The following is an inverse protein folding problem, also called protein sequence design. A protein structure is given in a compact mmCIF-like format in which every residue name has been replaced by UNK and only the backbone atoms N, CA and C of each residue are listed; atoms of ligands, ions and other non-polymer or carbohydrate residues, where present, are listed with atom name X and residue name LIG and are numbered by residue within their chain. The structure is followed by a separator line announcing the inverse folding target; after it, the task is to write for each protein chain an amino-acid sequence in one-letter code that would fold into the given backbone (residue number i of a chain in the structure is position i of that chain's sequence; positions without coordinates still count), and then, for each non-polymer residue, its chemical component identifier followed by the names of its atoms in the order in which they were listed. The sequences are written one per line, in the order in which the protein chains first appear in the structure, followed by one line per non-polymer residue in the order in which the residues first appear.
data_IF_843227402692
#
_entry.id   IF_843227402692
#
_cell.length_a   1.000
_cell.length_b   1.000
_cell.length_c   1.000
_cell.angle_alpha   90.00
_cell.angle_beta   90.00
_cell.angle_gamma   90.00
#
_symmetry.space_group_name_H-M   'P 1'
#
loop_
_entity.id
_entity.type
_entity.pdbx_description
1 polymer ?
#
# COMPACT_ATOMS: atom_id res chain seq x y z
N UNK A 1 12.02 -28.66 3.86
CA UNK A 1 10.61 -28.74 3.20
C UNK A 1 9.69 -29.02 4.29
N UNK A 2 9.74 -29.43 5.83
CA UNK A 2 8.87 -29.61 6.47
C UNK A 2 8.55 -28.29 7.05
N UNK A 3 9.40 -27.32 7.46
CA UNK A 3 9.04 -26.35 7.98
C UNK A 3 7.70 -25.12 7.59
N UNK A 4 8.61 -24.89 5.65
CA UNK A 4 7.57 -24.49 5.09
C UNK A 4 6.10 -24.53 4.95
N UNK A 5 5.79 -26.10 4.90
CA UNK A 5 4.97 -27.03 4.81
C UNK A 5 3.83 -26.72 6.25
N UNK A 6 4.75 -26.48 7.49
CA UNK A 6 3.89 -26.59 8.32
C UNK A 6 3.43 -25.29 8.75
N UNK A 7 4.28 -24.36 8.29
CA UNK A 7 4.00 -22.72 8.40
C UNK A 7 3.07 -22.31 7.04
N UNK A 8 3.00 -22.81 6.13
CA UNK A 8 1.30 -22.86 5.19
C UNK A 8 0.45 -22.88 5.93
N UNK A 9 0.89 -24.37 6.24
CA UNK A 9 -0.95 -25.53 6.76
C UNK A 9 -1.02 -24.61 8.30
N UNK A 10 0.12 -23.82 8.79
CA UNK A 10 -0.86 -22.64 10.14
C UNK A 10 -1.23 -21.99 10.22
N UNK A 11 -0.97 -21.08 8.43
CA UNK A 11 -0.93 -19.87 8.08
C UNK A 11 -2.54 -20.32 7.35
N UNK A 12 -2.60 -21.43 6.92
CA UNK A 12 -4.05 -21.52 6.28
C UNK A 12 -5.60 -21.71 7.28
N UNK A 13 -4.74 -22.82 8.04
CA UNK A 13 -5.82 -22.93 9.58
C UNK A 13 -6.13 -21.58 9.88
N UNK A 14 -4.70 -20.61 10.56
CA UNK A 14 -5.35 -19.39 10.69
C UNK A 14 -6.48 -18.58 10.12
N UNK A 15 -6.13 -18.25 8.68
CA UNK A 15 -6.94 -17.89 7.81
C UNK A 15 -8.75 -18.47 7.85
N UNK A 16 -8.53 -19.36 7.54
CA UNK A 16 -9.76 -20.35 7.52
C UNK A 16 -10.50 -19.90 8.77
N UNK A 17 -9.79 -20.24 9.97
CA UNK A 17 -10.18 -20.36 11.11
C UNK A 17 -11.11 -18.74 11.70
N UNK A 18 -10.34 -17.52 11.25
CA UNK A 18 -10.75 -16.40 11.58
C UNK A 18 -11.88 -16.24 10.10
N UNK A 19 -11.99 -16.30 9.47
CA UNK A 19 -12.97 -16.54 7.53
C UNK A 19 -14.62 -17.07 8.57
N UNK A 20 -14.22 -18.42 9.32
CA UNK A 20 -15.12 -19.05 9.65
C UNK A 20 -15.99 -18.21 11.27
N UNK A 21 -14.85 -18.16 12.05
CA UNK A 21 -15.22 -17.01 13.18
C UNK A 21 -15.72 -15.71 13.34
N UNK A 22 -14.86 -14.78 12.74
CA UNK A 22 -15.18 -13.52 13.04
C UNK A 22 -15.66 -12.98 11.69
N UNK A 23 -15.38 -13.47 10.55
CA UNK A 23 -16.17 -11.99 9.31
C UNK A 23 -17.22 -13.32 8.82
N UNK A 24 -18.03 -13.46 9.57
CA UNK A 24 -19.61 -14.18 9.07
C UNK A 24 -21.12 -12.92 8.82
N UNK A 25 -20.46 -11.65 9.22
CA UNK A 25 -21.50 -10.48 8.33
C UNK A 25 -20.98 -9.82 7.05
N UNK A 26 -21.80 -10.25 6.26
CA UNK A 26 -21.39 -9.43 4.57
C UNK A 26 -21.59 -7.87 4.37
N UNK A 27 -22.71 -7.39 5.70
CA UNK A 27 -23.20 -6.26 5.63
C UNK A 27 -21.83 -5.44 6.68
N UNK A 28 -21.53 -6.25 7.23
CA UNK A 28 -20.24 -4.78 8.12
C UNK A 28 -19.01 -4.90 7.22
N UNK A 29 -18.88 -3.72 7.38
CA UNK A 29 -17.67 -2.93 6.36
C UNK A 29 -18.30 -3.01 4.67
N UNK A 30 -17.09 -2.89 4.09
CA UNK A 30 -17.42 -2.97 2.45
C UNK A 30 -17.26 -3.71 1.68
N UNK A 31 -17.73 -5.16 2.10
CA UNK A 31 -17.62 -6.54 1.68
C UNK A 31 -19.23 -6.98 0.63
N UNK A 32 -19.94 -6.24 1.88
CA UNK A 32 -21.39 -6.72 0.69
C UNK A 32 -21.42 -5.75 -0.57
N UNK A 33 -20.60 -4.27 -0.30
CA UNK A 33 -20.64 -3.55 -1.75
C UNK A 33 -19.92 -4.21 -2.61
N UNK A 34 -18.35 -4.70 -2.69
CA UNK A 34 -17.37 -5.66 -3.58
C UNK A 34 -18.74 -7.24 -3.84
N UNK A 35 -18.72 -7.67 -2.80
CA UNK A 35 -19.95 -8.31 -3.52
C UNK A 35 -20.97 -8.42 -4.52
N UNK A 36 -21.44 -7.18 -4.49
CA UNK A 36 -22.59 -6.57 -5.17
C UNK A 36 -22.29 -5.76 -5.95
N UNK A 37 -21.19 -5.25 -6.57
CA UNK A 37 -20.23 -5.36 -7.33
C UNK A 37 -19.61 -6.12 -8.71
N UNK A 38 -18.79 -7.13 -7.93
CA UNK A 38 -18.79 -8.63 -8.36
C UNK A 38 -19.93 -9.34 -9.34
N UNK A 39 -21.14 -9.68 -8.57
CA UNK A 39 -22.30 -10.04 -9.33
C UNK A 39 -22.53 -8.90 -10.00
N UNK A 40 -22.71 -7.76 -10.48
CA UNK A 40 -23.37 -6.78 -11.43
C UNK A 40 -22.49 -6.86 -12.33
N UNK A 41 -20.81 -7.42 -12.46
CA UNK A 41 -20.29 -7.52 -12.95
C UNK A 41 -20.55 -8.92 -13.98
N UNK A 42 -20.97 -9.86 -13.14
CA UNK A 42 -20.75 -11.34 -13.79
C UNK A 42 -22.54 -10.66 -14.99
N UNK A 43 -23.59 -10.46 -14.07
CA UNK A 43 -24.63 -10.13 -15.09
C UNK A 43 -24.92 -9.00 -15.91
N UNK A 44 -23.76 -8.55 -16.08
CA UNK A 44 -24.01 -7.72 -17.47
C UNK A 44 -22.75 -7.57 -18.19
N UNK A 45 -22.19 -8.65 -18.29
CA UNK A 45 -21.55 -9.15 -19.01
C UNK A 45 -20.00 -8.25 -19.18
N UNK A 46 -19.70 -7.88 -17.90
CA UNK A 46 -18.93 -7.45 -17.86
C UNK A 46 -18.75 -5.61 -17.68
N UNK A 47 -19.90 -5.19 -18.25
CA UNK A 47 -20.28 -3.65 -18.55
C UNK A 47 -20.21 -2.89 -17.78
N UNK A 48 -20.82 -3.19 -16.14
CA UNK A 48 -20.66 -2.13 -15.14
C UNK A 48 -19.60 -2.09 -14.64
N UNK A 49 -19.78 -0.33 -14.57
CA UNK A 49 -18.61 0.47 -14.29
C UNK A 49 -18.76 0.64 -12.85
N UNK A 50 -19.71 0.48 -12.02
CA UNK A 50 -19.76 1.18 -10.50
C UNK A 50 -19.88 2.62 -10.43
N UNK A 51 -19.92 2.83 -9.26
CA UNK A 51 -20.22 3.70 -8.82
C UNK A 51 -18.95 4.55 -8.25
N UNK A 52 -17.69 3.98 -8.81
CA UNK A 52 -16.04 4.85 -8.65
C UNK A 52 -15.91 4.92 -6.69
N UNK A 53 -16.89 4.19 -6.20
CA UNK A 53 -16.15 4.00 -4.95
C UNK A 53 -15.17 2.70 -4.66
N UNK A 54 -15.57 1.84 -5.33
CA UNK A 54 -14.45 0.28 -5.28
C UNK A 54 -14.20 0.58 -6.84
N UNK A 55 -12.48 -0.03 -6.75
CA UNK A 55 -11.89 -0.42 -8.68
C UNK A 55 -12.20 -1.50 -8.98
N UNK A 56 -12.21 -2.03 -10.43
CA UNK A 56 -12.40 -2.36 -10.71
C UNK A 56 -11.71 -3.92 -10.88
N UNK A 57 -10.31 -4.41 -10.64
CA UNK A 57 -9.42 -5.29 -10.50
C UNK A 57 -9.92 -6.31 -9.85
N UNK A 58 -10.48 -5.80 -8.57
CA UNK A 58 -10.68 -6.76 -7.53
C UNK A 58 -11.92 -7.68 -7.49
N UNK A 59 -13.13 -6.77 -8.21
CA UNK A 59 -14.32 -7.36 -8.28
C UNK A 59 -14.61 -8.39 -9.42
N UNK A 60 -13.38 -7.64 -10.53
CA UNK A 60 -13.47 -8.42 -11.43
C UNK A 60 -12.78 -9.88 -11.66
N UNK A 61 -11.55 -9.89 -10.52
CA UNK A 61 -11.10 -11.59 -9.98
C UNK A 61 -12.22 -12.36 -9.81
N UNK A 62 -13.17 -11.65 -8.36
CA UNK A 62 -13.71 -12.34 -7.94
C UNK A 62 -15.23 -12.63 -8.70
N UNK A 63 -14.91 -11.92 -9.75
CA UNK A 63 -16.46 -12.74 -10.66
C UNK A 63 -15.95 -13.72 -11.57
N UNK A 64 -14.73 -14.06 -11.54
CA UNK A 64 -14.11 -15.35 -12.00
C UNK A 64 -14.65 -16.62 -11.47
N UNK A 65 -14.40 -16.40 -10.13
CA UNK A 65 -14.98 -17.70 -9.40
C UNK A 65 -16.05 -17.43 -8.87
N UNK A 66 -17.57 -16.44 -9.26
CA UNK A 66 -19.13 -16.43 -8.97
C UNK A 66 -19.74 -17.50 -9.72
N UNK A 67 -20.58 -17.89 -9.48
CA UNK A 67 -21.70 -18.78 -9.57
C UNK A 67 -22.83 -18.48 -9.31
N UNK A 68 -23.45 -18.05 -10.35
CA UNK A 68 -24.93 -17.57 -9.75
C UNK A 68 -25.97 -18.35 -9.49
N UNK A 69 -25.30 -20.01 -9.35
CA UNK A 69 -26.45 -20.83 -8.34
C UNK A 69 -26.42 -20.88 -6.93
N UNK A 70 -24.97 -20.47 -6.67
CA UNK A 70 -24.93 -19.86 -5.23
C UNK A 70 -26.38 -18.84 -4.86
N UNK A 71 -25.90 -19.11 -2.94
CA UNK A 71 -26.64 -18.02 -1.95
C UNK A 71 -25.91 -17.40 -1.93
N UNK A 72 -26.41 -15.72 -1.75
CA UNK A 72 -24.95 -14.90 -1.68
C UNK A 72 -24.27 -15.53 -0.16
N UNK A 73 -24.62 -15.64 0.58
CA UNK A 73 -23.80 -16.48 1.83
C UNK A 73 -22.83 -17.40 1.15
N UNK A 74 -22.89 -18.33 -0.08
CA UNK A 74 -22.07 -19.42 -0.02
C UNK A 74 -21.06 -18.62 -1.41
N UNK A 75 -21.42 -17.67 -1.91
CA UNK A 75 -20.50 -16.48 -2.63
C UNK A 75 -19.81 -15.84 -1.86
N UNK A 76 -20.28 -15.48 -0.66
CA UNK A 76 -19.55 -14.50 0.06
C UNK A 76 -18.15 -15.49 0.72
N UNK A 77 -18.86 -16.85 1.44
CA UNK A 77 -17.91 -17.44 1.79
C UNK A 77 -16.62 -18.32 0.71
N UNK A 78 -17.42 -18.26 -0.72
CA UNK A 78 -16.24 -18.51 -1.71
C UNK A 78 -15.48 -17.64 -1.61
N UNK A 79 -15.72 -16.87 -2.29
CA UNK A 79 -15.19 -15.19 -2.19
C UNK A 79 -13.59 -14.91 -1.17
N UNK A 80 -14.21 -15.24 0.22
CA UNK A 80 -13.02 -15.32 1.13
C UNK A 80 -12.13 -16.31 1.06
N UNK A 81 -12.62 -17.80 0.52
CA UNK A 81 -11.85 -18.74 0.25
C UNK A 81 -10.68 -18.24 -0.97
N UNK A 82 -11.32 -17.77 -1.87
CA UNK A 82 -10.55 -17.27 -3.07
C UNK A 82 -9.23 -15.85 -2.51
N UNK A 83 -9.72 -15.40 -1.58
CA UNK A 83 -8.45 -14.34 -1.32
C UNK A 83 -7.85 -15.07 -0.12
N UNK A 84 -8.00 -15.87 0.54
CA UNK A 84 -6.90 -17.14 1.11
C UNK A 84 -6.15 -17.48 0.40
N UNK A 85 -6.44 -18.52 -0.96
CA UNK A 85 -5.63 -18.77 -2.07
C UNK A 85 -4.83 -17.80 -2.28
N UNK A 86 -5.65 -16.64 -2.92
CA UNK A 86 -4.90 -15.21 -3.34
C UNK A 86 -3.59 -15.02 -2.17
N UNK A 87 -3.87 -14.66 -1.08
CA UNK A 87 -2.76 -14.51 -0.27
C UNK A 87 -1.21 -15.36 0.06
N UNK A 88 -1.86 -16.76 -0.59
CA UNK A 88 -0.58 -18.12 -0.20
C UNK A 88 -0.02 -17.83 -1.87
N UNK A 89 -0.37 -17.49 -2.67
CA UNK A 89 0.30 -16.89 -3.81
C UNK A 89 1.28 -15.81 -3.74
N UNK A 90 0.71 -15.15 -3.52
CA UNK A 90 0.89 -13.16 -3.12
C UNK A 90 2.67 -13.72 -2.06
N UNK A 91 2.62 -14.26 -0.86
CA UNK A 91 3.56 -14.57 -0.09
C UNK A 91 4.68 -14.90 -0.58
N UNK A 92 4.92 -16.21 -1.35
CA UNK A 92 6.01 -16.78 -2.09
C UNK A 92 6.43 -15.69 -3.39
N UNK A 93 5.42 -14.53 -3.73
CA UNK A 93 5.76 -13.82 -4.57
C UNK A 93 6.62 -12.43 -3.91
N UNK A 94 6.13 -11.98 -2.56
CA UNK A 94 6.78 -11.28 -1.90
C UNK A 94 8.12 -11.85 -1.26
N UNK A 95 8.62 -12.82 -0.49
CA UNK A 95 9.99 -13.81 -0.56
C UNK A 95 10.85 -13.48 -1.24
N UNK A 96 10.17 -13.92 -3.14
CA UNK A 96 11.53 -13.85 -3.93
C UNK A 96 11.96 -11.83 -4.25
N UNK A 97 10.88 -11.22 -3.85
CA UNK A 97 11.09 -9.85 -3.89
C UNK A 97 12.49 -9.55 -3.23
N UNK A 98 12.01 -10.51 -1.92
CA UNK A 98 12.78 -9.71 -0.69
C UNK A 98 14.00 -10.37 -0.90
N UNK A 99 14.19 -11.72 -1.05
CA UNK A 99 15.68 -12.21 -1.64
C UNK A 99 16.38 -11.68 -2.70
N UNK A 100 15.59 -11.05 -3.59
CA UNK A 100 16.77 -9.81 -4.40
C UNK A 100 17.47 -8.90 -3.92
N UNK A 101 16.94 -8.79 -2.47
CA UNK A 101 17.72 -7.17 -1.57
C UNK A 101 18.48 -7.49 -0.47
N UNK A 102 17.80 -8.54 0.14
CA UNK A 102 18.22 -9.02 1.73
C UNK A 102 18.34 -10.45 1.86
N UNK A 103 19.59 -10.87 2.64
CA UNK A 103 19.99 -12.60 3.53
C UNK A 103 18.44 -13.33 3.53
N UNK A 104 18.53 -14.55 3.09
CA UNK A 104 17.52 -15.67 3.32
C UNK A 104 16.92 -15.18 4.39
N UNK A 105 17.67 -14.94 6.06
CA UNK A 105 16.96 -15.23 7.01
C UNK A 105 16.15 -13.41 7.43
N UNK A 106 16.54 -12.05 6.87
CA UNK A 106 16.03 -11.09 6.45
C UNK A 106 14.43 -11.17 5.65
N UNK A 107 14.95 -11.86 4.75
CA UNK A 107 13.66 -12.47 4.28
C UNK A 107 12.47 -13.07 4.31
N UNK A 108 13.01 -14.18 5.35
CA UNK A 108 11.44 -14.97 6.28
C UNK A 108 11.12 -14.10 6.93
N UNK A 109 12.04 -13.63 7.89
CA UNK A 109 11.47 -12.85 8.90
C UNK A 109 10.69 -11.58 8.19
N UNK A 110 10.75 -11.14 7.39
CA UNK A 110 9.62 -9.95 7.05
C UNK A 110 8.82 -10.58 5.98
N UNK A 111 8.58 -11.87 5.62
CA UNK A 111 7.70 -12.96 5.18
C UNK A 111 6.76 -13.26 6.35
N UNK A 112 7.20 -13.72 7.41
CA UNK A 112 6.79 -14.30 8.53
C UNK A 112 5.86 -12.64 9.15
N UNK A 113 6.80 -12.01 9.48
CA UNK A 113 6.28 -10.48 10.25
C UNK A 113 4.58 -10.17 9.08
N UNK A 114 4.60 -10.49 7.65
CA UNK A 114 3.71 -9.38 6.90
C UNK A 114 2.87 -10.40 7.08
N UNK A 115 3.07 -12.14 6.86
CA UNK A 115 2.13 -13.39 7.21
C UNK A 115 1.30 -13.49 8.09
N UNK A 116 1.69 -13.13 9.16
CA UNK A 116 0.86 -13.68 10.41
C UNK A 116 0.42 -11.90 11.19
N UNK A 117 1.08 -11.14 10.53
CA UNK A 117 0.97 -9.79 11.68
C UNK A 117 -0.56 -8.54 10.84
N UNK A 118 -0.17 -9.36 9.38
CA UNK A 118 -1.16 -8.60 8.23
C UNK A 118 -1.61 -9.29 7.33
N UNK A 119 -1.67 -10.38 7.03
CA UNK A 119 -2.02 -11.19 5.83
C UNK A 119 -3.06 -12.02 6.19
N UNK A 120 -2.69 -12.50 7.49
CA UNK A 120 -3.85 -13.62 7.90
C UNK A 120 -5.08 -12.87 8.46
N UNK A 121 -4.76 -12.10 8.37
CA UNK A 121 -6.29 -11.29 9.30
C UNK A 121 -6.95 -10.59 7.94
N UNK A 122 -5.98 -10.43 6.95
CA UNK A 122 -7.10 -9.81 5.96
C UNK A 122 -7.53 -10.95 4.51
N UNK A 123 -6.79 -11.92 4.56
CA UNK A 123 -7.03 -13.17 3.90
C UNK A 123 -8.42 -13.33 3.75
N UNK A 124 -9.11 -13.55 5.20
CA UNK A 124 -10.17 -13.93 5.50
C UNK A 124 -11.38 -13.38 5.22
N UNK A 125 -11.23 -11.79 4.43
CA UNK A 125 -12.02 -10.95 3.77
C UNK A 125 -12.78 -10.76 2.23
N UNK A 126 -13.71 -10.36 1.67
CA UNK A 126 -13.97 -9.95 0.59
C UNK A 126 -13.86 -8.69 0.18
N UNK A 127 -12.50 -8.66 0.49
CA UNK A 127 -11.69 -6.99 0.16
C UNK A 127 -10.25 -7.03 -0.74
N UNK A 128 -10.45 -6.25 -1.63
CA UNK A 128 -8.96 -5.83 -1.96
C UNK A 128 -7.54 -5.53 -1.22
N UNK A 129 -7.89 -6.23 -0.17
CA UNK A 129 -6.69 -4.57 0.39
C UNK A 129 -5.12 -5.93 0.39
N UNK A 130 -5.25 -7.52 0.38
CA UNK A 130 -3.89 -8.13 0.24
C UNK A 130 -3.45 -7.76 -1.52
N UNK A 131 -4.24 -7.72 -2.08
CA UNK A 131 -3.59 -7.65 -3.68
C UNK A 131 -3.35 -6.07 -3.50
N UNK A 132 -4.22 -5.01 -3.01
CA UNK A 132 -3.47 -3.23 -3.26
C UNK A 132 -2.32 -3.64 -2.15
N UNK A 133 -2.21 -4.55 -1.13
CA UNK A 133 -0.81 -4.01 -0.55
C UNK A 133 0.82 -4.51 -1.17
N UNK A 134 0.19 -5.90 -1.99
CA UNK A 134 1.17 -6.10 -2.87
C UNK A 134 2.04 -5.30 -3.57
N UNK A 135 0.50 -4.88 -4.72
CA UNK A 135 1.14 -4.47 -5.97
C UNK A 135 1.08 -2.29 -5.31
N UNK A 136 0.61 -2.00 -4.30
CA UNK A 136 1.12 -0.86 -4.12
C UNK A 136 2.90 -1.11 -3.46
N UNK A 137 3.23 -2.25 -2.97
CA UNK A 137 4.77 -2.36 -2.68
C UNK A 137 5.47 -2.42 -3.93
N UNK A 138 5.13 -3.54 -4.64
CA UNK A 138 5.26 -3.44 -6.16
C UNK A 138 5.68 -1.96 -6.64
N UNK A 139 4.64 -1.10 -6.39
CA UNK A 139 4.98 -0.17 -7.28
C UNK A 139 5.93 1.19 -6.88
N UNK A 140 6.01 1.05 -5.32
CA UNK A 140 6.97 1.74 -4.62
C UNK A 140 8.33 1.09 -4.96
N UNK A 141 8.53 0.03 -4.77
CA UNK A 141 10.13 -0.73 -5.17
C UNK A 141 10.30 0.08 -6.48
N UNK A 142 9.26 -0.42 -7.83
CA UNK A 142 9.92 0.31 -9.13
C UNK A 142 9.77 1.49 -9.21
N UNK A 143 8.98 2.50 -8.51
CA UNK A 143 9.52 3.89 -8.49
C UNK A 143 10.86 4.18 -7.63
N UNK A 144 10.78 3.68 -7.02
CA UNK A 144 12.79 3.61 -5.92
C UNK A 144 13.60 3.08 -6.86
N UNK A 145 13.52 1.77 -7.62
CA UNK A 145 14.33 1.48 -8.83
C UNK A 145 14.61 2.92 -9.74
N UNK A 146 13.50 3.56 -10.49
CA UNK A 146 13.87 4.24 -11.14
C UNK A 146 14.88 5.45 -10.84
N UNK A 147 14.86 5.90 -9.52
CA UNK A 147 16.12 6.86 -9.25
C UNK A 147 17.54 6.79 -9.31
N UNK A 148 17.88 4.78 -9.14
CA UNK A 148 18.91 4.68 -9.41
C UNK A 148 19.37 4.04 -10.84
N UNK A 149 18.83 3.42 -11.60
CA UNK A 149 18.57 2.81 -13.17
C UNK A 149 17.55 3.24 -13.43
N UNK A 150 17.23 4.09 -14.32
CA UNK A 150 16.06 4.28 -15.28
C UNK A 150 16.18 4.12 -16.64
N UNK A 151 15.40 3.60 -16.75
CA UNK A 151 15.73 2.43 -18.29
C UNK A 151 14.26 2.28 -18.81
N UNK A 152 13.68 1.92 -20.20
CA UNK A 152 12.79 1.96 -20.40
C UNK A 152 11.95 0.74 -20.46
N UNK A 153 12.72 -0.51 -20.20
CA UNK A 153 11.60 -1.98 -19.28
C UNK A 153 11.55 -1.37 -18.37
N UNK A 154 11.74 -0.75 -16.78
CA UNK A 154 11.78 -0.42 -15.99
C UNK A 154 10.50 0.79 -15.81
N UNK A 155 10.96 1.48 -16.86
CA UNK A 155 9.29 3.11 -16.83
C UNK A 155 8.22 1.90 -17.23
N UNK A 156 8.34 1.18 -18.58
CA UNK A 156 7.04 0.79 -18.92
C UNK A 156 7.01 -0.51 -17.61
N UNK A 157 7.35 -1.53 -17.21
CA UNK A 157 6.74 -1.69 -15.40
C UNK A 157 6.14 -1.12 -14.82
N UNK A 158 7.31 -0.48 -14.41
CA UNK A 158 6.60 0.70 -13.34
C UNK A 158 5.03 1.47 -13.92
N UNK A 159 4.73 1.96 -15.05
CA UNK A 159 3.43 2.67 -15.31
C UNK A 159 2.68 1.59 -15.00
N UNK A 160 2.70 0.41 -16.09
CA UNK A 160 1.45 -1.13 -16.11
C UNK A 160 1.49 -0.57 -14.22
N UNK A 161 2.52 -1.37 -14.25
CA UNK A 161 2.18 -2.07 -12.42
C UNK A 161 1.64 -0.42 -11.49
N UNK A 162 1.54 0.64 -11.75
CA UNK A 162 1.69 1.54 -11.00
C UNK A 162 -0.36 1.52 -11.50
N UNK A 163 -0.49 1.34 -12.65
CA UNK A 163 -1.97 1.48 -13.29
C UNK A 163 -3.17 0.03 -12.88
N UNK A 164 -2.32 -0.84 -12.71
CA UNK A 164 -3.34 -1.96 -12.15
C UNK A 164 -3.63 -1.55 -10.53
N UNK A 165 -2.02 -1.22 -9.63
CA UNK A 165 -2.42 -0.81 -8.46
C UNK A 165 -4.04 0.46 -8.00
N UNK A 166 -3.78 1.64 -8.80
CA UNK A 166 -4.99 2.20 -9.19
C UNK A 166 -6.03 1.70 -9.89
N UNK A 167 -6.08 0.53 -10.72
CA UNK A 167 -7.85 -0.40 -10.68
C UNK A 167 -7.61 -0.98 -9.59
N UNK A 168 -7.07 -1.74 -8.39
CA UNK A 168 -7.36 -2.12 -7.67
C UNK A 168 -7.37 -1.06 -6.59
N UNK A 169 -7.09 -0.17 -6.12
CA UNK A 169 -7.47 0.99 -5.24
C UNK A 169 -7.24 2.08 -5.62
N UNK A 170 -7.63 3.44 -5.30
CA UNK A 170 -7.39 4.65 -6.07
C UNK A 170 -6.31 5.42 -5.30
N UNK A 171 -5.63 4.59 -4.16
CA UNK A 171 -4.34 5.66 -3.36
C UNK A 171 -3.65 5.76 -3.70
N UNK A 172 -3.11 4.49 -5.31
CA UNK A 172 -1.46 5.16 -5.59
C UNK A 172 -1.14 6.25 -6.13
N UNK A 173 -2.64 7.24 -6.50
CA UNK A 173 -2.26 8.75 -7.33
C UNK A 173 -1.16 9.59 -6.52
N UNK A 174 -1.17 9.45 -5.15
CA UNK A 174 -0.32 11.14 -4.44
C UNK A 174 1.21 10.10 -4.87
N UNK A 175 1.45 8.99 -4.14
CA UNK A 175 2.39 8.73 -4.18
C UNK A 175 3.50 8.48 -5.99
N UNK A 176 2.58 8.41 -6.61
CA UNK A 176 2.97 8.59 -8.27
C UNK A 176 3.60 9.59 -9.25
N UNK A 177 2.64 11.06 -8.36
CA UNK A 177 2.49 12.18 -8.55
C UNK A 177 4.33 12.77 -7.93
N UNK A 178 4.34 12.29 -6.91
CA UNK A 178 5.39 12.61 -5.84
C UNK A 178 6.63 11.99 -6.53
N UNK A 179 6.74 11.08 -6.79
CA UNK A 179 7.52 9.88 -7.60
C UNK A 179 7.75 10.53 -8.83
N UNK A 180 6.94 11.20 -9.99
CA UNK A 180 6.96 12.08 -11.00
C UNK A 180 7.83 13.37 -10.89
N UNK A 181 7.28 14.03 -9.67
CA UNK A 181 8.32 15.58 -9.45
C UNK A 181 9.50 15.45 -8.69
N UNK A 182 9.58 14.30 -8.23
CA UNK A 182 11.22 13.93 -7.20
C UNK A 182 11.91 13.84 -8.47
N UNK A 183 11.33 12.86 -9.66
CA UNK A 183 12.81 11.90 -10.41
C UNK A 183 12.64 13.08 -11.56
N UNK A 184 11.60 13.86 -11.80
CA UNK A 184 12.15 15.38 -12.82
C UNK A 184 13.02 16.10 -11.93
N UNK A 185 12.76 16.67 -10.46
CA UNK A 185 13.55 17.32 -9.54
C UNK A 185 15.12 16.71 -9.91
N UNK A 186 15.14 15.42 -9.78
CA UNK A 186 16.83 14.60 -9.98
C UNK A 186 17.31 14.74 -11.29
N UNK A 187 16.24 14.54 -11.92
CA UNK A 187 16.94 14.93 -13.57
C UNK A 187 17.60 16.25 -14.24
N UNK A 188 16.73 17.03 -13.76
CA UNK A 188 16.84 18.76 -13.50
C UNK A 188 18.28 18.76 -12.87
N UNK A 189 18.27 18.66 -11.42
CA UNK A 189 19.60 18.62 -10.79
C UNK A 189 20.59 18.15 -11.34
N UNK A 190 20.79 16.48 -12.12
CA UNK A 190 21.33 16.00 -12.74
C UNK A 190 22.33 16.53 -13.83
N UNK A 191 21.28 17.25 -14.35
CA UNK A 191 21.57 17.74 -15.75
C UNK A 191 22.40 19.43 -15.49
N UNK A 192 22.01 20.15 -14.71
CA UNK A 192 22.75 21.56 -14.17
C UNK A 192 23.93 20.70 -13.48
N UNK A 193 24.05 19.63 -12.66
CA UNK A 193 25.48 19.34 -12.05
C UNK A 193 26.28 19.01 -13.38
N UNK A 194 26.11 18.15 -14.08
CA UNK A 194 27.14 17.93 -15.10
C UNK A 194 27.53 19.20 -16.28
N UNK A 195 26.37 20.35 -16.37
CA UNK A 195 27.13 21.37 -16.94
C UNK A 195 27.85 21.69 -16.42
N UNK A 196 27.84 21.67 -14.99
CA UNK A 196 28.81 22.55 -14.16
C UNK A 196 30.04 21.76 -13.82
N UNK A 197 30.38 20.84 -13.87
CA UNK A 197 31.18 19.75 -13.92
C UNK A 197 31.76 19.74 -15.03
N UNK A 198 32.08 20.70 -15.78
CA UNK A 198 32.68 20.24 -17.42
C UNK A 198 32.59 18.93 -17.81
N UNK A 199 31.42 18.31 -17.23
CA UNK A 199 31.11 16.74 -18.44
C UNK A 199 30.83 16.84 -19.79
N UNK A 200 30.91 16.33 -20.69
CA UNK A 200 30.86 16.54 -21.89
C UNK A 200 29.45 16.52 -22.01
N UNK A 201 28.80 17.59 -22.79
CA UNK A 201 27.44 18.58 -23.19
C UNK A 201 26.47 17.01 -23.62
N UNK A 202 26.79 16.27 -24.62
CA UNK A 202 26.40 15.22 -25.13
C UNK A 202 26.31 14.14 -24.23
N UNK A 203 27.28 13.58 -23.60
CA UNK A 203 26.79 12.25 -22.39
C UNK A 203 25.53 12.87 -21.50
N UNK A 204 25.99 14.61 -20.95
CA UNK A 204 24.90 15.09 -20.04
C UNK A 204 22.98 15.12 -20.42
N UNK A 205 23.59 15.39 -21.87
CA UNK A 205 21.59 15.74 -22.62
C UNK A 205 21.49 13.77 -23.09
N UNK A 206 21.79 12.79 -23.31
CA UNK A 206 21.78 11.70 -23.47
C UNK A 206 21.37 11.04 -21.76
N UNK A 207 21.95 11.38 -20.93
CA UNK A 207 21.07 10.64 -19.57
C UNK A 207 19.98 11.53 -19.35
N UNK A 208 20.30 12.83 -19.37
CA UNK A 208 18.81 13.20 -19.02
C UNK A 208 17.49 12.91 -20.26
N UNK A 209 17.96 12.93 -21.47
CA UNK A 209 17.04 12.36 -22.36
C UNK A 209 16.49 10.86 -22.11
N UNK A 210 17.17 9.30 -21.46
CA UNK A 210 16.77 8.35 -21.52
C UNK A 210 15.85 8.98 -19.59
N UNK A 211 16.54 9.57 -19.09
CA UNK A 211 15.34 9.73 -17.89
C UNK A 211 14.40 10.24 -18.28
N UNK A 212 13.95 11.35 -18.77
CA UNK A 212 12.51 11.37 -19.68
C UNK A 212 11.66 11.07 -20.12
N UNK A 213 12.51 10.13 -21.28
CA UNK A 213 12.05 9.10 -22.07
C UNK A 213 11.43 7.66 -20.82
N UNK A 214 12.19 7.35 -20.06
CA UNK A 214 11.99 6.56 -19.11
C UNK A 214 10.77 7.23 -18.43
N UNK A 215 10.61 8.28 -17.97
CA UNK A 215 9.28 8.77 -17.52
C UNK A 215 8.44 8.81 -18.14
N UNK A 216 8.22 9.29 -19.61
CA UNK A 216 7.24 9.58 -20.19
C UNK A 216 6.74 8.12 -20.73
N UNK A 217 7.11 6.93 -20.70
CA UNK A 217 6.64 5.44 -20.69
C UNK A 217 6.20 5.18 -19.36
N UNK A 218 6.52 5.68 -17.88
CA UNK A 218 5.65 5.23 -17.00
C UNK A 218 4.29 5.95 -16.83
N UNK A 219 4.57 7.10 -17.48
CA UNK A 219 3.07 8.31 -17.73
C UNK A 219 2.08 7.67 -18.75
N UNK A 220 2.74 7.05 -20.17
CA UNK A 220 1.78 6.50 -21.00
C UNK A 220 1.30 5.01 -20.65
N UNK A 221 2.86 4.40 -19.88
CA UNK A 221 2.31 3.00 -19.95
C UNK A 221 0.74 2.82 -18.74
N UNK A 222 1.16 4.30 -17.90
CA UNK A 222 0.13 3.76 -16.66
C UNK A 222 -1.49 4.50 -17.18
N UNK A 223 -1.38 5.39 -17.96
CA UNK A 223 -2.55 5.77 -19.09
C UNK A 223 -3.18 5.07 -19.92
N UNK A 224 -2.36 3.94 -20.45
CA UNK A 224 -2.86 2.90 -21.62
C UNK A 224 -3.71 1.75 -20.44
N UNK A 225 -3.09 1.73 -19.21
CA UNK A 225 -3.44 0.16 -18.65
C UNK A 225 -4.92 1.00 -17.76
N UNK A 226 -5.30 2.78 -17.42
CA UNK A 226 -5.95 3.47 -17.15
C UNK A 226 -7.27 3.32 -18.17
N UNK A 227 -7.05 3.42 -19.17
CA UNK A 227 -7.73 4.03 -20.27
C UNK A 227 -9.20 3.63 -20.22
N UNK A 228 -9.63 2.28 -20.28
CA UNK A 228 -10.78 1.77 -19.90
C UNK A 228 -11.42 2.17 -18.81
N UNK A 229 -11.13 2.38 -17.54
CA UNK A 229 -11.90 3.15 -16.45
C UNK A 229 -11.75 4.72 -16.78
N UNK A 230 -10.55 5.66 -16.91
CA UNK A 230 -10.60 6.98 -17.19
C UNK A 230 -11.86 7.36 -18.40
N UNK A 231 -12.01 6.49 -19.47
CA UNK A 231 -12.48 6.65 -20.57
C UNK A 231 -14.40 7.16 -20.09
N UNK A 232 -14.43 5.32 -19.63
CA UNK A 232 -15.66 5.55 -18.94
C UNK A 232 -16.34 6.36 -17.71
N UNK A 233 -15.46 6.88 -16.93
CA UNK A 233 -15.75 8.28 -16.03
C UNK A 233 -15.86 9.21 -16.47
N UNK A 234 -14.93 9.53 -17.60
CA UNK A 234 -15.18 10.62 -18.30
C UNK A 234 -16.77 11.11 -18.74
N UNK A 235 -17.24 9.65 -19.39
CA UNK A 235 -18.42 9.79 -20.64
C UNK A 235 -19.84 9.51 -18.71
N UNK A 236 -19.21 9.09 -17.88
CA UNK A 236 -20.79 8.77 -16.88
C UNK A 236 -20.77 10.27 -15.47
N UNK A 237 -19.52 10.33 -15.61
CA UNK A 237 -19.37 10.90 -14.41
C UNK A 237 -18.77 12.84 -14.92
N UNK A 238 -18.26 12.68 -15.91
CA UNK A 238 -17.76 14.19 -16.57
C UNK A 238 -16.48 14.36 -16.20
N UNK A 239 -15.51 13.41 -15.26
CA UNK A 239 -14.24 13.66 -14.92
C UNK A 239 -13.35 12.19 -15.34
N UNK A 240 -12.26 12.90 -15.85
CA UNK A 240 -11.48 11.71 -16.20
C UNK A 240 -10.94 10.16 -15.02
N UNK A 241 -10.52 11.12 -13.81
CA UNK A 241 -10.30 10.64 -12.80
C UNK A 241 -11.10 10.13 -11.25
N UNK A 242 -12.29 10.46 -11.95
CA UNK A 242 -13.86 10.63 -10.89
C UNK A 242 -13.23 9.50 -9.81
N UNK A 243 -13.41 9.54 -8.70
CA UNK A 243 -13.73 8.87 -8.08
C UNK A 243 -14.32 9.59 -6.79
N UNK A 244 -15.73 8.99 -6.34
CA UNK A 244 -16.34 9.14 -5.37
C UNK A 244 -15.30 9.70 -3.77
N UNK A 245 -14.77 9.06 -3.07
CA UNK A 245 -14.01 9.37 -1.92
C UNK A 245 -12.66 10.37 -2.53
N UNK A 246 -11.99 10.80 -3.30
CA UNK A 246 -10.90 11.89 -3.04
C UNK A 246 -11.73 12.96 -4.43
N UNK A 247 -12.74 12.61 -4.63
CA UNK A 247 -13.74 14.03 -5.37
C UNK A 247 -14.44 14.42 -4.55
N UNK A 248 -15.50 13.70 -3.64
CA UNK A 248 -16.13 14.68 -2.73
C UNK A 248 -15.83 13.83 -1.22
N UNK A 249 -16.02 12.46 -0.84
CA UNK A 249 -16.00 12.56 0.81
C UNK A 249 -15.08 12.74 1.45
N UNK A 250 -13.36 12.80 1.50
CA UNK A 250 -12.33 13.54 2.18
C UNK A 250 -12.46 15.16 2.15
N UNK A 251 -13.42 15.46 1.66
CA UNK A 251 -14.15 16.90 2.20
C UNK A 251 -15.28 17.05 2.94
N UNK A 252 -15.99 16.11 3.53
CA UNK A 252 -17.00 15.86 4.60
C UNK A 252 -16.35 15.85 6.06
N UNK A 253 -16.73 16.24 6.98
CA UNK A 253 -16.29 16.01 8.37
C UNK A 253 -17.10 14.86 9.34
N UNK A 254 -17.86 14.45 8.23
CA UNK A 254 -18.66 12.66 8.78
C UNK A 254 -19.16 11.92 7.90
N UNK A 255 -18.78 10.67 8.44
CA UNK A 255 -19.62 9.59 7.05
C UNK A 255 -21.07 9.57 6.90
N UNK A 256 -21.54 10.30 8.11
CA UNK A 256 -23.16 10.76 8.53
C UNK A 256 -23.57 11.58 7.63
N UNK A 257 -22.31 12.86 7.36
CA UNK A 257 -23.14 13.79 6.38
C UNK A 257 -22.47 13.62 4.41
N UNK A 258 -21.70 12.82 4.71
CA UNK A 258 -21.20 12.62 3.24
C UNK A 258 -22.66 11.28 2.62
N UNK A 259 -23.60 10.58 3.74
CA UNK A 259 -24.30 10.28 3.41
C UNK A 259 -25.70 10.71 2.96
N UNK A 260 -25.83 11.93 3.85
CA UNK A 260 -26.90 12.85 3.84
C UNK A 260 -26.86 13.84 2.44
N UNK A 261 -25.00 14.13 2.35
CA UNK A 261 -24.71 14.89 1.29
C UNK A 261 -24.92 13.94 -0.17
N UNK A 262 -23.74 14.56 -1.13
CA UNK A 262 -23.51 14.04 -2.33
C UNK A 262 -24.03 12.25 -2.34
N UNK A 263 -23.73 11.80 -1.37
CA UNK A 263 -24.72 9.89 -1.59
C UNK A 263 -25.91 10.04 -1.71
N UNK A 264 -26.84 10.96 -1.39
CA UNK A 264 -28.49 10.58 -1.70
C UNK A 264 -28.90 11.54 -2.54
N UNK A 265 -27.96 12.54 -3.06
CA UNK A 265 -27.87 13.06 -4.34
C UNK A 265 -27.34 12.70 -6.05
N UNK A 266 -26.91 11.13 -5.22
CA UNK A 266 -26.11 9.98 -6.98
C UNK A 266 -25.63 9.98 -7.31
N UNK A 267 -24.18 10.43 -6.40
CA UNK A 267 -22.77 10.46 -6.42
C UNK A 267 -22.20 9.35 -7.15
N UNK A 268 -22.82 8.07 -6.52
CA UNK A 268 -22.49 6.58 -6.98
C UNK A 268 -23.01 6.22 -8.53
N UNK A 269 -23.84 7.39 -9.34
CA UNK A 269 -24.73 6.97 -10.43
C UNK A 269 -24.29 7.97 -11.90
N UNK A 270 -24.11 9.39 -11.18
CA UNK A 270 -23.37 9.95 -12.38
C UNK A 270 -22.76 11.59 -10.96
N UNK A 271 -23.12 12.57 -11.96
CA UNK A 271 -22.48 13.65 -11.39
C UNK A 271 -23.67 14.25 -9.86
N UNK A 272 -23.34 14.42 -8.61
CA UNK A 272 -24.28 14.53 -7.92
C UNK A 272 -25.40 15.94 -9.00
N UNK A 273 -26.42 15.36 -8.33
CA UNK A 273 -28.07 16.29 -8.46
C UNK A 273 -28.16 17.57 -7.13
N UNK A 274 -27.45 18.59 -6.96
CA UNK A 274 -26.52 19.07 -6.19
C UNK A 274 -26.26 20.40 -6.29
N UNK A 275 -26.87 21.63 -5.68
CA UNK A 275 -26.60 22.87 -5.87
C UNK A 275 -24.89 22.75 -6.05
N UNK A 276 -24.48 23.94 -6.94
CA UNK A 276 -22.69 23.85 -7.41
C UNK A 276 -21.98 24.23 -6.02
N UNK A 277 -22.57 25.11 -5.06
CA UNK A 277 -22.00 25.49 -4.22
C UNK A 277 -21.90 24.93 -2.96
N UNK A 278 -23.23 24.16 -2.82
CA UNK A 278 -22.71 23.36 -2.03
C UNK A 278 -22.60 21.41 -2.29
N UNK A 279 -21.83 21.59 -3.52
CA UNK A 279 -20.73 20.65 -3.69
C UNK A 279 -19.75 20.39 -2.53
N UNK A 280 -18.79 19.57 -2.15
CA UNK A 280 -17.52 19.04 -1.19
C UNK A 280 -16.45 19.07 -1.79
N UNK A 281 -15.75 20.36 -1.99
CA UNK A 281 -14.66 20.48 -2.64
C UNK A 281 -13.73 21.15 -1.75
N UNK A 282 -12.42 21.49 -2.21
CA UNK A 282 -11.43 22.39 -1.24
C UNK A 282 -11.75 23.46 -1.31
N UNK A 283 -12.25 24.48 -1.92
CA UNK A 283 -12.53 25.76 -2.05
C UNK A 283 -13.39 25.62 -1.02
N UNK A 284 -14.85 24.92 -1.12
CA UNK A 284 -15.95 25.09 -0.06
C UNK A 284 -15.51 24.89 1.43
N UNK A 285 -14.20 23.76 1.55
CA UNK A 285 -13.86 23.03 2.60
C UNK A 285 -12.74 24.32 3.61
N UNK A 286 -12.03 24.66 2.66
CA UNK A 286 -11.49 26.15 3.72
C UNK A 286 -12.09 27.83 2.94
N UNK A 287 -13.48 27.72 2.53
CA UNK A 287 -14.44 28.95 2.94
C UNK A 287 -15.02 28.36 4.25
N UNK A 288 -15.08 27.49 4.89
CA UNK A 288 -16.10 27.31 5.55
C UNK A 288 -15.42 26.64 7.30
N UNK A 289 -14.19 26.64 6.88
CA UNK A 289 -13.23 26.17 8.18
C UNK A 289 -12.05 27.27 8.05
N UNK A 290 -11.86 27.54 9.37
CA UNK A 290 -10.44 28.01 9.87
C UNK A 290 -9.59 27.31 10.14
N UNK A 291 -8.61 27.78 9.69
CA UNK A 291 -6.55 27.35 10.18
C UNK A 291 -6.64 26.61 11.21
N UNK A 292 -7.67 26.75 12.64
CA UNK A 292 -7.66 25.99 13.77
C UNK A 292 -8.21 24.62 13.15
N UNK A 293 -9.20 25.03 12.23
CA UNK A 293 -10.11 23.36 12.45
C UNK A 293 -9.66 22.69 11.31
N UNK A 294 -9.07 22.98 10.24
CA UNK A 294 -7.92 22.62 9.68
C UNK A 294 -7.07 21.45 10.16
N UNK A 295 -6.34 22.19 11.36
CA UNK A 295 -5.01 21.94 12.08
C UNK A 295 -5.61 20.53 13.04
N UNK A 296 -6.57 21.07 13.96
CA UNK A 296 -7.73 20.09 14.73
C UNK A 296 -8.16 18.70 13.88
N UNK A 297 -8.09 19.09 12.81
CA UNK A 297 -8.31 17.73 11.44
C UNK A 297 -7.00 16.86 11.56
N UNK A 298 -6.13 17.22 11.45
CA UNK A 298 -4.89 16.67 11.26
C UNK A 298 -4.03 16.05 12.23
N UNK A 299 -4.51 16.65 13.89
CA UNK A 299 -3.82 16.26 14.66
C UNK A 299 -4.72 15.35 15.08
N UNK A 300 -5.66 15.24 15.32
CA UNK A 300 -7.29 14.29 15.79
C UNK A 300 -7.11 12.92 14.65
N UNK A 301 -6.45 12.83 13.23
CA UNK A 301 -6.42 12.25 12.51
C UNK A 301 -5.46 11.55 12.84
N UNK A 302 -4.52 12.33 13.31
CA UNK A 302 -2.86 11.56 12.96
C UNK A 302 -2.46 10.73 14.90
N UNK A 303 -3.56 10.93 16.01
CA UNK A 303 -3.93 10.39 17.06
C UNK A 303 -4.51 9.01 16.50
N UNK A 304 -5.67 9.08 16.27
CA UNK A 304 -6.47 8.18 15.87
C UNK A 304 -5.73 6.73 14.81
N UNK A 305 -5.15 7.77 14.14
CA UNK A 305 -3.69 6.76 12.69
C UNK A 305 -3.01 5.62 13.96
N UNK A 306 -2.39 6.42 14.71
CA UNK A 306 -1.72 5.95 15.79
C UNK A 306 -2.23 4.98 16.43
N UNK A 307 -2.99 5.74 17.23
CA UNK A 307 -3.89 4.65 18.04
C UNK A 307 -4.82 3.41 17.61
N UNK A 308 -4.86 3.31 16.42
CA UNK A 308 -5.58 2.05 15.41
C UNK A 308 -4.54 1.34 15.16
N UNK A 309 -2.94 1.86 14.72
CA UNK A 309 -2.05 1.01 14.62
C UNK A 309 -1.38 0.11 15.70
N UNK A 310 -1.61 0.99 16.88
CA UNK A 310 -1.03 0.28 18.40
C UNK A 310 -2.08 -0.76 18.65
N UNK A 311 -3.59 -0.81 18.22
CA UNK A 311 -4.40 -1.54 19.17
C UNK A 311 -4.81 -2.50 18.16
N UNK A 312 -3.97 -2.90 17.01
CA UNK A 312 -4.13 -3.51 15.66
C UNK A 312 -3.69 -5.26 15.72
N UNK A 313 -3.60 -5.45 14.67
CA UNK A 313 -3.28 -7.62 14.85
C UNK A 313 -1.77 -8.10 15.29
N UNK A 314 -0.98 -6.57 15.43
CA UNK A 314 0.27 -7.16 16.25
C UNK A 314 1.61 -6.28 15.44
N UNK A 315 1.75 -5.68 14.56
CA UNK A 315 2.07 -5.70 13.08
C UNK A 315 3.32 -4.13 14.10
N UNK A 316 2.39 -3.53 14.61
CA UNK A 316 3.39 -2.21 15.40
C UNK A 316 4.47 -2.49 15.97
N UNK A 317 4.28 -3.20 16.98
CA UNK A 317 5.80 -3.75 17.74
C UNK A 317 6.94 -4.07 16.86
N UNK A 318 6.84 -4.49 15.76
CA UNK A 318 7.50 -5.01 14.57
C UNK A 318 8.65 -3.45 14.36
N UNK A 319 6.98 -3.01 13.60
CA UNK A 319 7.56 -1.64 13.28
C UNK A 319 8.34 -0.58 14.39
N UNK A 320 7.49 -0.70 15.68
CA UNK A 320 8.52 -0.39 16.58
C UNK A 320 10.09 -0.44 16.78
N UNK A 321 10.12 -2.04 17.00
CA UNK A 321 11.07 -2.50 16.47
C UNK A 321 12.48 -2.06 15.85
N UNK A 322 12.02 -2.35 14.59
CA UNK A 322 12.38 -2.14 13.07
C UNK A 322 13.22 -0.59 12.47
N UNK A 323 12.26 0.10 13.18
CA UNK A 323 12.64 1.96 13.64
C UNK A 323 13.81 2.13 14.84
N UNK A 324 13.46 1.51 15.93
CA UNK A 324 14.26 1.79 17.18
C UNK A 324 15.78 1.48 16.78
N UNK A 325 15.37 0.31 16.15
CA UNK A 325 17.36 -0.46 15.50
C UNK A 325 17.51 0.40 14.23
N UNK A 326 16.66 0.54 13.62
CA UNK A 326 17.40 1.66 11.95
C UNK A 326 17.96 3.20 12.70
N UNK A 327 17.23 3.78 13.70
CA UNK A 327 17.93 4.83 14.21
C UNK A 327 19.08 4.67 14.60
N UNK A 328 18.78 3.48 15.96
CA UNK A 328 20.38 3.54 16.81
C UNK A 328 21.85 2.98 15.93
N UNK A 329 21.00 2.40 15.00
CA UNK A 329 22.43 1.72 13.97
C UNK A 329 22.57 2.92 13.06
N UNK A 330 21.89 4.08 12.44
CA UNK A 330 22.28 5.08 11.88
C UNK A 330 22.82 5.92 13.03
N UNK A 331 22.42 6.64 13.61
CA UNK A 331 22.95 7.10 14.58
C UNK A 331 24.37 6.69 15.14
N UNK A 332 24.80 5.66 15.42
CA UNK A 332 26.10 5.28 15.31
C UNK A 332 26.87 5.05 14.26
N UNK A 333 26.24 5.32 13.50
CA UNK A 333 27.02 5.29 12.11
C UNK A 333 27.15 6.55 11.41
N UNK A 334 26.93 7.90 11.50
CA UNK A 334 26.54 9.22 11.40
C UNK A 334 28.08 9.19 10.69
N UNK A 335 29.02 9.28 11.54
CA UNK A 335 30.26 9.66 10.82
C UNK A 335 30.84 8.51 9.56
N UNK A 336 30.13 7.60 9.00
CA UNK A 336 30.50 6.85 7.97
C UNK A 336 29.11 6.84 6.68
N UNK A 337 28.16 7.41 7.23
CA UNK A 337 27.26 7.08 6.12
C UNK A 337 27.84 8.51 5.36
N UNK A 338 27.79 7.71 4.01
CA UNK A 338 27.83 9.01 2.80
C UNK A 338 26.33 8.69 1.93
N UNK A 339 26.15 9.88 2.23
CA UNK A 339 24.59 9.64 0.95
C UNK A 339 25.40 10.68 -0.15
N UNK A 340 24.60 9.86 -1.89
CA UNK A 340 25.53 10.32 -2.63
C UNK A 340 24.17 10.99 -3.04
N UNK A 341 24.10 12.14 -4.23
CA UNK A 341 23.00 12.95 -4.63
C UNK A 341 22.05 12.46 -4.70
N UNK A 342 22.77 10.91 -5.81
CA UNK A 342 21.48 10.36 -6.39
C UNK A 342 20.78 9.60 -4.89
N UNK A 343 20.95 9.66 -3.90
CA UNK A 343 20.12 8.73 -2.80
C UNK A 343 19.87 9.81 -2.44
N UNK A 344 20.21 11.24 -2.45
CA UNK A 344 19.42 12.65 -1.43
C UNK A 344 17.60 12.27 -2.01
N UNK A 345 18.01 12.20 -3.50
CA UNK A 345 16.32 12.20 -4.01
C UNK A 345 15.80 11.36 -3.88
N UNK A 346 16.32 9.52 -3.52
CA UNK A 346 15.74 8.50 -3.71
C UNK A 346 15.31 8.29 -1.42
N UNK A 347 16.01 9.17 -0.85
CA UNK A 347 15.21 9.41 0.56
C UNK A 347 14.17 10.77 0.67
N UNK A 348 14.20 11.76 -0.33
CA UNK A 348 12.88 12.73 -0.29
C UNK A 348 11.80 12.08 -0.88
N UNK A 349 12.09 11.30 -1.74
CA UNK A 349 11.14 10.53 -2.28
C UNK A 349 10.10 9.04 -1.40
N UNK A 350 11.19 8.56 -0.52
CA UNK A 350 10.54 7.98 0.77
C UNK A 350 9.95 8.61 1.89
N UNK A 351 10.47 9.55 2.48
CA UNK A 351 10.47 10.46 3.39
C UNK A 351 8.92 11.28 3.11
N UNK A 352 9.21 12.03 1.78
CA UNK A 352 7.72 12.44 1.13
C UNK A 352 6.18 11.72 0.95
N UNK A 353 6.68 10.96 0.19
CA UNK A 353 5.81 9.00 0.62
C UNK A 353 4.88 9.14 1.26
N UNK A 354 6.48 8.39 2.95
CA UNK A 354 5.41 8.34 4.14
C UNK A 354 4.88 9.57 4.57
N UNK A 355 5.38 10.55 4.73
CA UNK A 355 4.72 11.90 5.33
C UNK A 355 3.30 12.10 4.81
N UNK A 356 3.71 12.33 3.60
CA UNK A 356 2.05 12.53 2.60
C UNK A 356 0.94 11.49 2.89
N UNK A 357 1.36 10.02 2.68
CA UNK A 357 0.09 9.34 3.22
C UNK A 357 -0.04 9.43 4.58
N UNK A 358 0.59 9.52 5.49
CA UNK A 358 0.23 9.47 7.14
C UNK A 358 -0.93 10.74 7.27
N UNK A 359 -0.26 11.88 6.43
CA UNK A 359 -1.08 12.85 6.19
C UNK A 359 -2.53 12.79 5.58
N UNK A 360 -2.20 12.28 3.91
CA UNK A 360 -3.81 12.11 3.76
C UNK A 360 -4.41 10.98 4.53
N UNK A 361 -4.11 10.50 5.35
CA UNK A 361 -4.70 9.24 6.25
C UNK A 361 -5.48 9.74 7.24
N UNK A 362 -4.43 10.75 7.82
CA UNK A 362 -5.07 11.81 9.16
C UNK A 362 -6.33 12.50 8.68
N UNK A 363 -5.98 12.79 7.18
CA UNK A 363 -7.12 13.63 6.74
C UNK A 363 -8.37 12.86 6.69
N UNK A 364 -8.14 11.58 5.89
CA UNK A 364 -9.21 11.16 5.86
C UNK A 364 -10.52 10.39 6.84
N UNK A 365 -10.00 10.03 8.05
CA UNK A 365 -10.11 9.74 9.34
C UNK A 365 -11.28 10.17 9.43
N UNK A 366 -12.08 11.01 9.37
CA UNK A 366 -13.63 11.51 9.59
C UNK A 366 -14.48 10.61 9.02
N UNK A 367 -14.26 10.25 7.65
CA UNK A 367 -14.95 9.45 6.84
C UNK A 367 -14.56 8.16 7.32
N UNK A 368 -13.28 7.92 6.97
CA UNK A 368 -12.91 6.23 7.66
C UNK A 368 -11.91 6.45 8.03
N UNK A 369 -11.60 5.57 9.15
CA UNK A 369 -10.59 5.02 10.20
C UNK A 369 -10.70 3.63 10.49
N UNK A 370 -8.98 3.34 10.29
CA UNK A 370 -9.13 1.48 10.21
C UNK A 370 -7.83 1.41 9.84
N UNK A 371 -7.23 0.02 9.94
CA UNK A 371 -5.77 -0.97 9.69
C UNK A 371 -5.48 -0.77 8.42
N UNK A 372 -6.52 -0.20 7.71
CA UNK A 372 -6.51 -0.73 5.56
C UNK A 372 -5.81 0.13 5.00
N UNK A 373 -5.85 1.96 5.73
CA UNK A 373 -5.34 2.37 5.12
C UNK A 373 -3.65 2.33 5.53
N UNK A 374 -3.12 2.44 6.37
CA UNK A 374 -1.78 2.55 7.24
C UNK A 374 -0.95 1.09 6.64
N UNK A 375 -1.62 -0.09 6.83
CA UNK A 375 -1.34 -1.41 6.15
C UNK A 375 -0.80 -1.16 5.27
N UNK A 376 -1.21 0.11 4.10
CA UNK A 376 -0.51 -0.03 2.43
C UNK A 376 0.91 0.46 2.63
N UNK A 377 1.36 1.21 3.66
CA UNK A 377 2.50 1.50 4.42
C UNK A 377 3.54 0.33 4.74
N UNK A 378 2.95 -0.27 5.77
CA UNK A 378 3.55 -1.38 5.72
C UNK A 378 4.74 -1.85 5.20
N UNK A 379 4.55 -2.36 4.12
CA UNK A 379 5.45 -2.91 3.40
C UNK A 379 6.76 -2.61 3.19
N UNK A 380 6.76 -1.07 2.39
CA UNK A 380 7.24 -0.46 1.76
C UNK A 380 7.88 0.40 2.85
N UNK A 381 7.45 0.37 4.16
CA UNK A 381 8.00 0.96 5.52
C UNK A 381 9.16 -0.49 6.10
N UNK A 382 8.73 -1.03 6.32
CA UNK A 382 9.49 -2.08 6.44
C UNK A 382 11.16 -3.06 5.77
N UNK A 383 10.48 -2.39 4.33
CA UNK A 383 11.38 -3.00 3.88
C UNK A 383 12.55 -1.32 3.43
N UNK A 384 12.58 -0.56 3.38
CA UNK A 384 13.20 0.58 4.58
C UNK A 384 13.85 0.38 5.36
N UNK A 385 13.28 0.27 6.51
CA UNK A 385 13.76 -0.30 7.97
C UNK A 385 15.06 -1.00 7.54
N UNK A 386 14.51 -2.31 7.06
CA UNK A 386 15.14 -3.47 6.65
C UNK A 386 16.59 -3.25 6.00
N UNK A 387 16.37 -2.48 4.54
CA UNK A 387 17.80 -1.57 4.02
C UNK A 387 18.63 -0.97 4.66
N UNK A 388 17.84 0.15 5.16
CA UNK A 388 19.15 0.94 6.57
C UNK A 388 19.60 -0.12 7.45
N UNK A 389 18.92 -0.83 7.96
CA UNK A 389 19.90 -1.46 8.72
C UNK A 389 20.47 -2.73 8.36
N UNK A 390 20.34 -3.34 7.20
CA UNK A 390 21.01 -3.76 6.16
C UNK A 390 22.51 -2.99 5.61
N UNK A 391 22.50 -1.67 5.32
CA UNK A 391 23.61 -0.41 5.26
C UNK A 391 24.34 -0.58 6.39
N UNK A 392 23.45 0.24 7.40
CA UNK A 392 24.20 0.57 8.56
C UNK A 392 24.92 -0.03 9.41
N UNK A 393 24.90 -1.54 9.52
CA UNK A 393 25.49 -2.80 10.24
C UNK A 393 26.80 -3.48 9.06
N UNK A 394 26.86 -2.92 8.54
CA UNK A 394 27.76 -3.69 7.11
C UNK A 394 28.93 -4.21 7.57
N UNK A 395 29.77 -3.12 8.41
CA UNK A 395 30.82 -2.97 8.68
C UNK A 395 31.42 -3.06 10.28
N UNK A 396 30.44 -3.36 10.74
CA UNK A 396 30.45 -3.66 12.44
C UNK A 396 31.19 -4.91 12.43
N UNK A 397 31.93 -5.28 14.17
CA UNK A 397 33.06 -5.74 14.23
C UNK A 397 31.71 -7.42 14.39
N UNK A 398 32.39 -8.46 14.43
CA UNK A 398 31.56 -9.53 14.56
C UNK A 398 31.49 -9.84 16.22
N UNK A 399 30.46 -10.43 16.56
CA UNK A 399 30.09 -10.93 18.24
C UNK A 399 30.70 -11.90 17.99
N UNK A 400 31.75 -11.97 19.18
CA UNK A 400 32.52 -13.93 19.50
C UNK A 400 31.40 -14.27 20.09
N UNK A 401 31.47 -15.61 20.15
CA UNK A 401 30.27 -16.07 20.98
C UNK A 401 30.69 -17.68 21.35
N UNK A 402 31.56 -18.09 21.80
CA UNK A 402 32.25 -19.23 22.24
C UNK A 402 33.34 -19.44 21.05
N UNK A 403 33.54 -20.15 20.37
CA UNK A 403 34.51 -20.34 18.97
C UNK A 403 34.04 -19.51 17.57
N UNK A 404 32.55 -18.99 17.84
CA UNK A 404 32.07 -18.72 16.72
C UNK A 404 31.91 -17.34 16.57
N UNK A 405 32.03 -16.91 15.42
CA UNK A 405 31.62 -15.55 15.44
C UNK A 405 30.44 -15.21 14.26
N UNK A 406 29.74 -14.17 15.21
CA UNK A 406 27.97 -13.68 14.44
C UNK A 406 28.19 -12.30 13.82
N UNK A 407 28.12 -12.17 13.38
CA UNK A 407 27.18 -10.49 12.34
C UNK A 407 26.16 -10.37 13.66
N UNK A 408 26.15 -9.00 13.93
CA UNK A 408 25.30 -8.41 14.78
C UNK A 408 23.53 -8.28 13.54
N UNK A 409 24.09 -8.74 12.29
CA UNK A 409 22.67 -8.69 11.57
C UNK A 409 22.17 -9.77 11.80
N UNK A 410 23.29 -10.95 11.79
CA UNK A 410 22.34 -12.42 11.95
C UNK A 410 21.77 -12.47 13.60
N UNK A 411 22.38 -12.10 14.95
CA UNK A 411 21.41 -12.15 15.69
C UNK A 411 20.62 -11.16 16.18
N UNK A 412 20.54 -10.43 15.33
CA UNK A 412 19.06 -9.24 15.07
C UNK A 412 17.79 -10.27 14.89
N UNK A 413 18.39 -10.70 13.59
CA UNK A 413 17.03 -11.37 12.85
C UNK A 413 17.11 -12.75 13.27
N UNK A 414 18.25 -13.36 14.46
CA UNK A 414 17.70 -14.73 15.07
C UNK A 414 16.30 -13.98 15.95
N UNK A 415 17.02 -13.05 17.00
CA UNK A 415 16.31 -12.38 18.10
C UNK A 415 14.66 -12.17 17.68
N UNK A 416 14.66 -11.74 16.47
CA UNK A 416 13.10 -11.45 15.74
C UNK A 416 12.34 -12.72 15.39
N UNK A 417 13.30 -13.63 14.69
CA UNK A 417 13.09 -15.09 14.34
C UNK A 417 12.23 -15.50 15.62
N UNK A 418 12.83 -15.63 16.57
CA UNK A 418 12.46 -15.96 17.93
C UNK A 418 11.14 -15.72 18.70
N UNK A 419 11.41 -14.33 18.43
CA UNK A 419 9.99 -13.50 18.66
C UNK A 419 8.47 -13.63 18.11
N UNK A 420 8.84 -14.17 16.86
CA UNK A 420 7.62 -13.80 15.90
C UNK A 420 7.23 -15.71 16.01
N UNK A 421 8.30 -17.12 16.32
CA UNK A 421 8.57 -17.69 16.70
C UNK A 421 7.10 -18.18 17.96
N UNK A 422 7.48 -17.32 18.75
CA UNK A 422 6.88 -17.03 19.90
C UNK A 422 5.31 -16.91 19.73
N UNK A 423 5.18 -16.13 19.33
CA UNK A 423 3.80 -15.47 19.14
C UNK A 423 3.05 -15.62 18.16
N UNK A 424 3.46 -17.27 17.37
CA UNK A 424 2.38 -17.70 16.53
C UNK A 424 1.40 -18.53 16.91
N UNK A 425 2.44 -18.92 18.27
CA UNK A 425 0.86 -19.17 19.46
C UNK A 425 -0.25 -18.11 19.62
N UNK A 426 0.05 -17.53 20.77
CA UNK A 426 -1.30 -16.38 21.13
C UNK A 426 -1.75 -15.55 19.58
N UNK A 427 -1.10 -15.53 18.55
CA UNK A 427 -1.91 -15.09 17.23
C UNK A 427 -2.89 -16.62 16.57
N UNK A 428 -2.46 -17.55 16.70
CA UNK A 428 -2.99 -18.36 15.90
C UNK A 428 -4.41 -19.71 17.01
N UNK A 429 -4.13 -18.84 18.17
CA UNK A 429 -5.36 -19.54 19.16
C UNK A 429 -6.12 -17.98 20.02
N UNK A 430 -5.90 -17.14 20.39
CA UNK A 430 -6.54 -16.15 20.59
C UNK A 430 -7.04 -14.86 19.79
N UNK A 431 -6.26 -14.08 18.83
CA UNK A 431 -6.53 -13.34 18.21
C UNK A 431 -7.00 -14.21 16.84
N UNK A 432 -6.72 -14.53 16.33
CA UNK A 432 -7.70 -15.38 14.67
C UNK A 432 -9.44 -15.40 15.52
N UNK A 433 -9.53 -15.51 16.69
CA UNK A 433 -10.92 -15.33 17.00
C UNK A 433 -11.94 -14.68 17.85
N UNK A 434 -10.65 -13.41 17.93
CA UNK A 434 -11.15 -12.19 18.73
C UNK A 434 -10.85 -11.01 17.80
N UNK A 435 -9.82 -10.68 17.70
CA UNK A 435 -9.92 -9.83 16.43
C UNK A 435 -10.02 -9.24 14.95
N UNK A 436 -11.35 -8.29 15.52
CA UNK A 436 -11.82 -7.94 13.64
C UNK A 436 -11.03 -6.90 12.89
N UNK A 437 -11.30 -7.65 12.10
CA UNK A 437 -9.83 -6.64 10.56
C UNK A 437 -10.68 -6.51 9.43
N UNK A 438 -11.69 -6.29 9.42
CA UNK A 438 -12.52 -5.81 8.51
C UNK A 438 -12.34 -4.35 8.10
N UNK A 439 -11.72 -3.82 9.12
CA UNK A 439 -11.75 -2.09 9.14
C UNK A 439 -10.68 -1.78 8.42
#
# INVERSE_FOLDING_TARGET
MCLALLLLALYTYGAVEHSKRINLDISRVDQGAYLSYTRSLYETNYNYVGGRNRMPVYPFLQSLVYDPSLTENESFTRGKYFNIVLSIALLPCLFLIFRRFFSTLQSINLLLITAFTVFLFRAAYFQAEILFYFLSFCSFLLMARMFKQPGWKLGTVTGIVAGITHLTKASILPGLALFILIFLAQSAYLLYSDFKGKIDFTRARNIFLQRILSLALVISCFLITLYPYISTSKRVFGHYFYNVNSTFYIWYDSWEEAEQGTRSYGDGKGWPEMPPEQIPSLEKYLREHTASEIFERFYDGLDKVIAVAKKSYGYFKYLVIYLAIALLTTLANLRNIKVTKSQLFLLLFYFSYFIAYTLLYAWYTPIASGNRFTLALFLPLMFCLTAVINTTTSERPQVRLASKQFSWRYLFNLVVLGMILFELYPILTSRIVTTFAGT
#
